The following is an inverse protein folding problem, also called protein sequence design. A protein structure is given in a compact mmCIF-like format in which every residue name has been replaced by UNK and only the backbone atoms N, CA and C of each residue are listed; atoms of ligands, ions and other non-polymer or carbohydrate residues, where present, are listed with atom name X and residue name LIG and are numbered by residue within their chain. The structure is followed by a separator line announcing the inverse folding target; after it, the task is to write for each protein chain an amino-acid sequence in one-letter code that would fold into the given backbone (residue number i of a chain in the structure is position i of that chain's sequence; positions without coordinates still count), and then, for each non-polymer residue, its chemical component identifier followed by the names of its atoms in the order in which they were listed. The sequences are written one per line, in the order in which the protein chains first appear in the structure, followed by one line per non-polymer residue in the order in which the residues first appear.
data_IF_594254720877
#
_entry.id   IF_594254720877
#
_cell.length_a   1.000
_cell.length_b   1.000
_cell.length_c   1.000
_cell.angle_alpha   90.00
_cell.angle_beta   90.00
_cell.angle_gamma   90.00
#
_symmetry.space_group_name_H-M   'P 1'
#
loop_
_entity.id
_entity.type
_entity.pdbx_description
1 polymer ?
#
# COMPACT_ATOMS: atom_id res chain seq x y z
N UNK A 1 -0.08 7.16 11.91
CA UNK A 1 1.06 5.70 12.89
C UNK A 1 0.62 4.64 12.11
N UNK A 2 1.88 3.99 11.54
CA UNK A 2 1.52 2.21 10.56
C UNK A 2 2.40 1.25 11.67
N UNK A 3 1.99 0.19 11.49
CA UNK A 3 3.03 -0.94 11.63
C UNK A 3 2.66 -1.38 10.39
N UNK A 4 3.89 -2.28 9.71
CA UNK A 4 3.96 -3.13 8.84
C UNK A 4 4.15 -4.39 8.76
N UNK A 5 3.75 -5.42 8.38
CA UNK A 5 3.97 -6.65 7.96
C UNK A 5 3.95 -6.91 6.61
N UNK A 6 4.59 -6.00 5.98
CA UNK A 6 4.67 -5.73 4.78
C UNK A 6 6.19 -5.60 4.54
N UNK A 7 6.80 -6.67 3.18
CA UNK A 7 8.43 -6.50 3.57
C UNK A 7 8.48 -5.39 2.24
N UNK A 8 9.42 -4.69 2.09
CA UNK A 8 9.66 -3.45 2.02
C UNK A 8 8.72 -1.94 2.01
N UNK A 9 8.03 -2.48 3.30
CA UNK A 9 7.53 -1.36 3.72
C UNK A 9 6.30 -0.55 2.86
N UNK A 10 5.80 -1.29 2.01
CA UNK A 10 4.95 -0.09 1.38
C UNK A 10 3.20 0.29 1.38
N UNK A 11 3.78 1.05 1.81
CA UNK A 11 2.43 1.92 2.24
C UNK A 11 0.78 1.62 1.83
N UNK A 12 0.80 1.61 0.27
CA UNK A 12 -0.02 1.26 -0.56
C UNK A 12 -1.29 0.28 -0.73
N UNK A 13 0.07 -0.84 0.01
CA UNK A 13 -0.33 -2.12 0.25
C UNK A 13 -0.81 -2.35 1.69
N UNK A 14 0.24 -2.03 2.60
CA UNK A 14 -0.29 -1.79 4.37
C UNK A 14 -1.78 -2.08 4.33
N UNK A 15 -2.79 -2.73 4.73
CA UNK A 15 -3.94 -2.55 4.84
C UNK A 15 -4.87 -1.81 3.93
N UNK A 16 -4.20 -2.32 2.67
CA UNK A 16 -4.71 -1.40 1.29
C UNK A 16 -4.99 -0.22 1.18
N UNK A 17 -3.86 0.52 1.97
CA UNK A 17 -3.50 1.97 1.70
C UNK A 17 -4.22 2.81 2.10
N UNK A 18 -5.19 3.02 3.12
CA UNK A 18 -6.66 3.79 3.06
C UNK A 18 -6.03 5.60 3.24
N UNK A 19 -4.32 5.11 3.62
CA UNK A 19 -4.18 6.97 3.95
C UNK A 19 -2.91 7.26 3.10
N UNK A 20 -2.81 6.28 1.62
CA UNK A 20 -1.79 6.79 1.13
C UNK A 20 -2.15 7.03 -0.57
N UNK A 21 -1.63 7.61 -1.12
CA UNK A 21 -2.38 7.62 -2.45
C UNK A 21 -2.20 6.55 -3.57
N UNK A 22 -3.58 6.15 -4.28
CA UNK A 22 -3.75 5.02 -4.85
C UNK A 22 -3.41 5.16 -6.12
N UNK A 23 -2.42 5.03 -6.70
CA UNK A 23 -2.04 4.97 -8.50
C UNK A 23 -3.00 4.66 -9.50
N UNK A 24 -4.12 3.52 -8.89
CA UNK A 24 -4.57 2.83 -9.89
C UNK A 24 -5.73 3.31 -10.34
N UNK A 25 -6.52 2.89 -11.38
CA UNK A 25 -7.70 4.13 -11.62
C UNK A 25 -8.88 2.84 -11.31
N UNK A 26 -10.08 3.15 -12.09
CA UNK A 26 -11.46 2.52 -12.25
C UNK A 26 -11.13 1.63 -13.44
N UNK A 27 -10.49 2.24 -14.73
CA UNK A 27 -10.57 1.56 -15.40
C UNK A 27 -9.30 0.76 -15.45
N UNK A 28 -8.40 0.80 -14.48
CA UNK A 28 -7.11 -0.74 -14.55
C UNK A 28 -7.92 -1.79 -13.40
N UNK A 29 -9.18 -1.06 -12.52
CA UNK A 29 -10.18 -2.34 -12.33
C UNK A 29 -10.95 -3.09 -12.83
N UNK A 30 -11.40 -2.32 -13.86
CA UNK A 30 -11.60 -2.82 -15.24
C UNK A 30 -10.82 -3.71 -15.70
N UNK A 31 -9.91 -3.19 -16.17
CA UNK A 31 -8.87 -4.04 -16.60
C UNK A 31 -8.34 -5.88 -16.44
N UNK A 32 -8.49 -5.32 -15.27
CA UNK A 32 -7.99 -6.69 -14.42
C UNK A 32 -9.37 -7.58 -14.57
N UNK A 33 -11.09 -7.45 -14.29
CA UNK A 33 -12.13 -7.72 -14.35
C UNK A 33 -12.17 -8.74 -15.52
N UNK A 34 -11.53 -8.12 -16.53
CA UNK A 34 -12.13 -8.37 -18.40
C UNK A 34 -10.83 -9.34 -18.17
N UNK A 35 -9.08 -9.07 -18.36
CA UNK A 35 -8.19 -10.09 -17.73
C UNK A 35 -8.16 -11.34 -17.65
N UNK A 36 -9.31 -11.36 -16.38
CA UNK A 36 -9.24 -12.88 -16.02
C UNK A 36 -10.92 -12.95 -15.92
N UNK A 37 -11.46 -12.64 -17.50
CA UNK A 37 -12.67 -12.63 -17.55
C UNK A 37 -13.79 -12.98 -16.21
N UNK A 38 -14.02 -12.55 -15.44
CA UNK A 38 -14.63 -11.92 -14.34
C UNK A 38 -15.60 -11.30 -14.45
N UNK A 39 -15.54 -10.56 -15.42
CA UNK A 39 -16.74 -9.28 -15.82
C UNK A 39 -18.33 -9.91 -15.09
N UNK A 40 -18.59 -11.56 -15.56
CA UNK A 40 -19.78 -11.46 -15.71
C UNK A 40 -20.13 -12.73 -14.37
N UNK A 41 -18.80 -12.66 -13.67
CA UNK A 41 -19.18 -13.36 -12.16
C UNK A 41 -19.33 -12.41 -11.20
N UNK A 42 -18.90 -11.13 -11.28
CA UNK A 42 -18.78 -10.25 -10.19
C UNK A 42 -20.72 -9.73 -9.96
N UNK A 43 -20.99 -9.40 -8.95
CA UNK A 43 -22.27 -8.39 -8.87
C UNK A 43 -22.30 -7.50 -9.81
N UNK A 44 -23.64 -7.33 -10.05
CA UNK A 44 -24.00 -5.89 -11.12
C UNK A 44 -23.76 -5.19 -10.35
N UNK A 45 -24.36 -4.80 -9.26
CA UNK A 45 -23.77 -3.73 -8.63
C UNK A 45 -22.27 -3.48 -8.47
N UNK A 46 -21.57 -4.10 -8.53
CA UNK A 46 -19.84 -3.93 -8.86
C UNK A 46 -19.67 -3.12 -10.17
N UNK A 47 -19.89 -4.34 -11.31
CA UNK A 47 -20.31 -3.83 -12.69
C UNK A 47 -20.22 -2.55 -12.75
N UNK A 48 -21.37 -2.09 -12.01
CA UNK A 48 -22.64 -0.89 -12.50
C UNK A 48 -21.37 0.53 -11.21
N UNK A 49 -21.07 0.53 -10.50
CA UNK A 49 -19.92 1.18 -10.01
C UNK A 49 -18.68 1.57 -10.64
N UNK A 50 -17.88 0.26 -11.40
CA UNK A 50 -16.86 0.63 -12.00
C UNK A 50 -17.07 1.33 -13.01
N UNK A 51 -18.26 1.09 -13.91
CA UNK A 51 -19.03 1.71 -14.86
C UNK A 51 -19.40 3.11 -14.48
N UNK A 52 -19.67 3.49 -13.69
CA UNK A 52 -19.98 5.12 -13.52
C UNK A 52 -18.42 5.55 -13.14
N UNK A 53 -17.72 5.36 -11.83
CA UNK A 53 -16.32 5.48 -11.59
C UNK A 53 -15.66 5.65 -13.35
N UNK A 54 -15.81 4.88 -14.69
CA UNK A 54 -14.91 5.40 -15.77
C UNK A 54 -15.45 6.01 -16.33
N UNK A 55 -16.69 6.81 -16.02
CA UNK A 55 -17.69 7.88 -17.01
C UNK A 55 -17.10 8.98 -16.02
N UNK A 56 -16.84 9.15 -15.41
CA UNK A 56 -16.89 10.04 -14.45
C UNK A 56 -17.36 10.69 -13.15
N UNK A 57 -18.75 9.68 -13.18
CA UNK A 57 -19.61 9.79 -12.08
C UNK A 57 -19.44 9.70 -10.63
N UNK A 58 -18.79 8.93 -10.58
CA UNK A 58 -18.26 9.02 -9.35
C UNK A 58 -16.51 9.32 -9.22
N UNK A 59 -16.08 9.81 -7.87
CA UNK A 59 -14.65 10.40 -7.36
C UNK A 59 -13.92 9.09 -7.82
N UNK A 60 -12.75 8.99 -8.17
CA UNK A 60 -11.68 8.42 -8.31
C UNK A 60 -11.43 8.37 -6.64
N UNK A 61 -9.94 7.07 -6.65
CA UNK A 61 -9.55 6.88 -5.33
C UNK A 61 -8.15 8.30 -5.30
N UNK A 62 -8.04 8.43 -4.13
CA UNK A 62 -6.82 10.06 -4.00
C UNK A 62 -5.62 9.91 -4.77
N UNK A 63 -5.06 10.76 -5.70
CA UNK A 63 -4.26 10.55 -6.21
C UNK A 63 -2.80 11.03 -5.72
N UNK A 64 -1.77 11.65 -6.01
CA UNK A 64 -0.52 11.55 -5.37
C UNK A 64 -0.77 13.20 -5.65
N UNK A 65 -1.15 13.28 -6.70
CA UNK A 65 -1.23 14.85 -7.34
C UNK A 65 -2.84 15.68 -6.63
N UNK A 66 -3.32 14.75 -5.88
CA UNK A 66 -4.38 15.46 -5.05
C UNK A 66 -4.09 16.69 -3.88
N UNK A 67 -4.36 18.17 -4.08
CA UNK A 67 -4.13 18.86 -3.15
C UNK A 67 -4.01 18.44 -1.49
N UNK A 68 -4.95 17.26 -1.54
CA UNK A 68 -5.05 16.94 0.14
C UNK A 68 -3.69 16.07 0.75
N UNK A 69 -3.02 15.04 -0.43
CA UNK A 69 -2.59 14.54 -0.24
C UNK A 69 -1.05 15.15 0.39
N UNK A 70 -0.86 16.87 0.24
CA UNK A 70 0.47 17.38 0.73
C UNK A 70 -0.06 17.90 2.49
N UNK A 71 -1.18 17.59 2.42
CA UNK A 71 -1.25 17.68 4.24
C UNK A 71 -1.28 16.46 5.07
N UNK A 72 -1.20 15.12 4.22
CA UNK A 72 -1.19 13.93 5.07
C UNK A 72 0.51 12.83 5.04
N UNK A 73 0.51 12.68 6.02
CA UNK A 73 1.81 12.51 7.09
C UNK A 73 1.89 11.21 7.34
N UNK A 74 2.38 9.91 6.98
CA UNK A 74 2.07 8.48 6.80
C UNK A 74 3.65 7.98 7.42
N UNK A 75 3.71 7.45 8.57
CA UNK A 75 4.93 7.17 9.58
C UNK A 75 4.91 5.45 9.73
N UNK A 76 5.75 5.13 9.23
CA UNK A 76 5.87 3.38 9.99
C UNK A 76 7.13 3.52 11.22
N UNK A 77 6.35 2.95 12.30
CA UNK A 77 6.50 3.43 13.49
C UNK A 77 7.62 2.09 14.26
N UNK A 78 7.04 0.82 13.26
CA UNK A 78 7.48 -0.52 13.57
C UNK A 78 7.60 -1.27 12.49
N UNK A 79 8.20 -1.92 11.88
CA UNK A 79 8.79 -3.29 10.60
C UNK A 79 9.69 -4.26 11.35
N UNK A 80 9.96 -5.22 10.44
CA UNK A 80 10.87 -6.11 10.17
C UNK A 80 12.59 -5.05 10.48
N UNK A 81 12.36 -4.32 9.49
CA UNK A 81 14.12 -2.96 9.68
C UNK A 81 13.93 -2.68 10.59
N UNK A 82 12.87 -1.94 11.51
CA UNK A 82 13.12 -2.05 13.16
C UNK A 82 13.55 -2.51 14.14
N UNK A 83 12.89 -3.75 14.06
CA UNK A 83 13.62 -4.87 14.64
C UNK A 83 14.90 -5.37 14.37
N UNK A 84 15.14 -5.57 13.32
CA UNK A 84 16.72 -5.83 13.08
C UNK A 84 17.42 -4.63 13.09
N UNK A 85 18.03 -3.76 13.34
CA UNK A 85 18.44 -2.61 13.93
C UNK A 85 18.30 -2.19 15.29
N UNK A 86 17.73 -2.47 15.86
CA UNK A 86 17.37 -2.34 17.39
C UNK A 86 18.34 -4.05 17.76
N UNK A 87 17.96 -4.98 17.70
CA UNK A 87 18.64 -6.23 17.45
C UNK A 87 20.31 -5.85 16.88
N UNK A 88 20.89 -5.31 16.32
CA UNK A 88 21.65 -5.13 15.69
C UNK A 88 22.71 -4.08 17.03
N UNK A 89 22.12 -3.24 17.25
CA UNK A 89 22.32 -2.15 18.14
C UNK A 89 22.54 -2.71 19.82
N UNK A 90 21.59 -3.95 19.74
CA UNK A 90 21.84 -4.25 21.30
C UNK A 90 23.15 -5.58 21.30
N UNK A 91 23.19 -5.99 20.36
CA UNK A 91 24.93 -6.90 20.20
C UNK A 91 26.05 -5.73 20.05
N UNK A 92 26.05 -4.88 19.43
CA UNK A 92 26.83 -4.04 19.21
C UNK A 92 27.35 -3.39 20.72
N UNK A 93 26.67 -3.10 21.41
CA UNK A 93 26.63 -2.72 22.50
C UNK A 93 27.34 -3.32 23.59
N UNK A 94 27.12 -5.07 23.41
CA UNK A 94 27.59 -5.82 24.05
C UNK A 94 29.08 -6.63 23.32
N UNK A 95 29.75 -5.83 22.99
CA UNK A 95 31.14 -6.02 22.19
C UNK A 95 30.77 -6.82 21.06
N UNK A 96 29.13 -7.71 20.48
CA UNK A 96 29.41 -8.82 19.54
C UNK A 96 28.98 -7.81 18.18
N UNK A 97 30.14 -7.89 17.34
CA UNK A 97 30.17 -7.40 15.70
C UNK A 97 28.70 -7.85 14.81
N UNK A 98 27.84 -6.86 15.05
CA UNK A 98 26.71 -7.64 14.44
C UNK A 98 26.49 -6.72 12.81
N UNK A 99 26.41 -7.01 11.66
CA UNK A 99 26.26 -6.52 10.62
C UNK A 99 24.34 -7.01 10.05
N UNK A 100 23.93 -5.50 9.68
CA UNK A 100 22.35 -6.10 9.49
C UNK A 100 22.47 -6.04 7.76
N UNK A 101 22.29 -7.22 7.22
CA UNK A 101 22.16 -7.73 5.92
C UNK A 101 21.04 -7.40 5.15
N UNK A 102 19.83 -7.11 5.58
CA UNK A 102 18.59 -6.81 4.71
C UNK A 102 17.62 -6.83 6.02
N UNK A 103 16.81 -6.17 5.36
CA UNK A 103 15.02 -6.40 6.30
C UNK A 103 14.19 -6.81 4.86
N UNK A 104 14.39 -7.44 3.25
CA UNK A 104 13.59 -7.82 2.46
C UNK A 104 14.59 -8.88 1.71
N UNK A 105 14.77 -9.89 2.44
CA UNK A 105 15.50 -11.16 1.81
C UNK A 105 14.74 -12.08 1.65
#
# INVERSE_FOLDING_TARGET
MIISDVVGDRLDVIASGPTAPDPTTYFDAYSVLEKYKLLKLVPESVREHISLGMKGEMEETVKKESPFWQRVFNFIIASNRHFCLKVRDFFNSRGISTIYLGSEI
#
